data_IF_312915257932
#
_entry.id   IF_312915257932
#
_cell.length_a   1.000
_cell.length_b   1.000
_cell.length_c   1.000
_cell.angle_alpha   90.00
_cell.angle_beta   90.00
_cell.angle_gamma   90.00
#
_symmetry.space_group_name_H-M   'P 1'
#
loop_
_entity.id
_entity.type
_entity.pdbx_description
1 polymer ?
#
# COMPACT_ATOMS: atom_id res chain seq x y z
N UNK A 1 -6.30 13.97 -69.08
CA UNK A 1 -5.99 12.87 -68.54
C UNK A 1 -5.60 13.53 -67.21
N UNK A 2 -6.53 13.52 -66.07
CA UNK A 2 -6.58 13.87 -65.02
C UNK A 2 -6.36 12.25 -63.88
N UNK A 3 -5.46 12.38 -63.08
CA UNK A 3 -5.46 11.76 -62.13
C UNK A 3 -6.07 12.22 -60.55
N UNK A 4 -6.95 11.23 -60.43
CA UNK A 4 -7.50 11.55 -58.90
C UNK A 4 -6.75 11.25 -58.15
N UNK A 5 -6.23 11.67 -56.94
CA UNK A 5 -5.32 11.18 -55.72
C UNK A 5 -6.61 10.98 -54.63
N UNK A 6 -6.93 9.95 -54.36
CA UNK A 6 -7.91 9.66 -53.01
C UNK A 6 -7.05 9.71 -51.50
N UNK A 7 -7.26 10.82 -51.27
CA UNK A 7 -6.51 11.07 -49.66
C UNK A 7 -7.57 9.63 -48.53
N UNK A 8 -6.92 8.75 -47.93
CA UNK A 8 -7.84 8.09 -46.69
C UNK A 8 -7.39 8.83 -45.59
N UNK A 9 -8.19 9.21 -45.61
CA UNK A 9 -8.38 10.31 -43.42
C UNK A 9 -8.31 8.87 -42.72
N UNK A 10 -7.70 8.48 -42.27
CA UNK A 10 -7.50 7.09 -41.28
C UNK A 10 -8.42 7.95 -40.19
N UNK A 11 -9.83 7.96 -39.74
CA UNK A 11 -10.35 8.36 -38.25
C UNK A 11 -10.06 7.79 -37.07
N UNK A 12 -8.48 7.77 -36.40
CA UNK A 12 -7.94 7.05 -35.44
C UNK A 12 -9.74 7.86 -33.79
N UNK A 13 -10.82 6.79 -34.28
CA UNK A 13 -11.40 6.94 -32.77
C UNK A 13 -10.74 6.56 -31.81
N UNK A 14 -10.57 6.97 -30.84
CA UNK A 14 -9.91 6.50 -29.73
C UNK A 14 -11.24 5.15 -29.06
N UNK A 15 -10.41 4.20 -28.95
CA UNK A 15 -10.88 3.01 -27.98
C UNK A 15 -11.58 3.25 -26.89
N UNK A 16 -12.47 3.92 -26.36
CA UNK A 16 -13.31 3.85 -25.48
C UNK A 16 -13.72 2.44 -24.57
N UNK A 17 -12.47 1.80 -23.74
CA UNK A 17 -13.05 -0.03 -23.32
C UNK A 17 -14.13 0.65 -22.53
N UNK A 18 -15.49 0.18 -23.00
CA UNK A 18 -16.78 0.04 -22.18
C UNK A 18 -16.05 -0.45 -21.31
N UNK A 19 -16.38 -0.27 -20.31
CA UNK A 19 -16.02 -0.54 -18.81
C UNK A 19 -17.11 -2.10 -18.84
N UNK A 20 -17.29 -3.55 -18.83
CA UNK A 20 -17.95 -4.35 -18.78
C UNK A 20 -18.52 -4.30 -16.98
N UNK A 21 -19.70 -3.94 -16.75
CA UNK A 21 -20.59 -3.90 -16.21
C UNK A 21 -21.34 -5.31 -15.94
N UNK A 22 -21.08 -5.91 -14.86
CA UNK A 22 -21.65 -6.87 -14.22
C UNK A 22 -23.35 -6.78 -14.48
N UNK A 23 -24.25 -7.41 -14.90
CA UNK A 23 -25.19 -7.24 -14.50
C UNK A 23 -26.11 -7.77 -13.29
N UNK A 24 -26.47 -6.73 -12.61
CA UNK A 24 -26.99 -7.34 -11.42
C UNK A 24 -26.89 -5.59 -10.42
N UNK A 25 -25.69 -4.76 -10.79
CA UNK A 25 -25.53 -3.46 -9.76
C UNK A 25 -26.40 -2.58 -10.68
N UNK A 26 -27.60 -1.91 -9.66
CA UNK A 26 -27.54 -0.13 -10.69
C UNK A 26 -26.89 0.36 -10.30
N UNK A 27 -26.85 1.11 -11.45
CA UNK A 27 -25.32 2.28 -11.81
C UNK A 27 -25.06 2.63 -10.84
N UNK A 28 -23.86 2.22 -10.16
CA UNK A 28 -22.92 2.54 -8.85
C UNK A 28 -21.90 3.06 -9.69
N UNK A 29 -22.80 4.20 -9.83
CA UNK A 29 -21.16 5.78 -10.50
C UNK A 29 -20.03 6.28 -9.70
N UNK A 30 -18.73 5.63 -10.21
CA UNK A 30 -17.83 5.90 -8.92
C UNK A 30 -16.31 5.35 -9.87
N UNK A 31 -15.53 6.16 -9.25
CA UNK A 31 -13.87 5.39 -9.81
C UNK A 31 -13.60 4.43 -8.16
N UNK A 32 -12.38 3.69 -9.10
CA UNK A 32 -11.83 2.79 -8.46
C UNK A 32 -10.96 3.55 -7.35
N UNK A 33 -11.24 3.61 -5.59
CA UNK A 33 -10.20 4.28 -5.26
C UNK A 33 -9.67 3.30 -3.95
N UNK A 34 -8.16 3.26 -3.97
CA UNK A 34 -7.62 2.56 -2.83
C UNK A 34 -7.81 3.03 -1.14
N UNK A 35 -8.24 1.66 -0.61
CA UNK A 35 -8.82 1.73 0.90
C UNK A 35 -7.40 0.89 1.42
N UNK A 36 -6.80 -0.18 1.40
CA UNK A 36 -5.44 -0.79 1.43
C UNK A 36 -4.57 -0.63 0.23
N UNK A 37 -3.40 -1.06 0.59
CA UNK A 37 -2.38 -1.50 -0.01
C UNK A 37 -1.07 -1.49 0.57
N UNK A 38 -0.19 -2.48 -0.10
CA UNK A 38 1.21 -2.57 0.07
C UNK A 38 2.18 -2.87 -0.75
N UNK A 39 3.69 -2.76 -0.60
CA UNK A 39 4.69 -2.45 -1.41
C UNK A 39 5.00 -4.49 -1.81
N UNK A 40 5.03 -4.65 -2.41
CA UNK A 40 5.20 -6.06 -2.74
C UNK A 40 7.19 -5.97 -3.16
N UNK A 41 7.62 -7.51 -2.70
CA UNK A 41 9.18 -7.34 -2.51
C UNK A 41 8.99 -9.27 -2.92
N UNK A 42 10.53 -9.14 -3.93
CA UNK A 42 11.16 -10.55 -3.60
C UNK A 42 11.15 -10.89 -2.16
N UNK A 43 10.93 -12.24 -2.39
CA UNK A 43 11.06 -13.02 -0.58
C UNK A 43 12.73 -13.33 -0.20
N UNK A 44 12.77 -12.73 1.01
CA UNK A 44 13.86 -12.88 1.90
C UNK A 44 14.06 -15.01 1.79
N UNK A 45 14.74 -15.75 0.82
CA UNK A 45 14.59 -17.35 1.37
C UNK A 45 14.33 -17.91 2.38
N UNK A 46 15.08 -17.30 3.30
CA UNK A 46 15.60 -18.32 4.81
C UNK A 46 14.34 -17.92 5.76
N UNK A 47 13.30 -16.84 5.18
CA UNK A 47 12.36 -15.91 6.09
C UNK A 47 11.16 -16.75 5.59
N UNK A 48 11.13 -17.37 4.62
CA UNK A 48 9.39 -18.35 4.06
C UNK A 48 9.32 -19.05 4.64
N UNK A 49 8.22 -19.53 5.00
CA UNK A 49 7.48 -20.66 5.34
C UNK A 49 7.54 -22.09 4.64
N UNK A 50 7.78 -23.14 5.00
CA UNK A 50 7.45 -24.65 4.41
C UNK A 50 8.43 -24.52 3.50
N UNK A 51 10.02 -23.97 3.28
CA UNK A 51 11.07 -23.58 2.72
C UNK A 51 10.53 -23.85 1.21
N UNK A 52 9.53 -22.49 1.38
CA UNK A 52 9.29 -22.01 0.01
C UNK A 52 7.83 -22.84 -0.52
N UNK A 53 7.41 -23.98 -0.13
CA UNK A 53 6.58 -24.56 -0.79
C UNK A 53 5.15 -24.44 -0.22
N UNK A 54 4.40 -23.42 -1.06
CA UNK A 54 3.22 -23.25 -0.88
C UNK A 54 2.23 -23.45 -1.07
N UNK A 55 2.43 -24.62 -2.64
CA UNK A 55 1.42 -25.08 -2.92
C UNK A 55 0.67 -25.70 -2.38
N UNK A 56 -1.04 -26.25 -2.67
CA UNK A 56 -1.42 -26.95 -1.83
C UNK A 56 -2.56 -26.36 -0.48
N UNK A 57 -1.94 -24.88 -0.64
CA UNK A 57 -2.25 -24.65 0.57
C UNK A 57 -3.40 -23.71 0.72
N UNK A 58 -4.27 -23.15 1.69
CA UNK A 58 -4.76 -22.03 1.94
C UNK A 58 -4.40 -20.65 3.21
N UNK A 59 -4.23 -19.85 2.41
CA UNK A 59 -3.79 -18.56 3.70
C UNK A 59 -4.30 -17.26 3.87
N UNK A 60 -4.92 -17.49 4.64
CA UNK A 60 -5.63 -16.21 5.22
C UNK A 60 -4.95 -14.81 5.76
N UNK A 61 -5.25 -14.19 5.20
CA UNK A 61 -4.57 -13.15 5.51
C UNK A 61 -5.68 -11.91 5.90
N UNK A 62 -5.12 -11.22 7.18
CA UNK A 62 -6.10 -10.00 7.83
C UNK A 62 -5.26 -8.91 7.18
N UNK A 63 -6.49 -7.68 6.96
CA UNK A 63 -6.24 -6.58 6.29
C UNK A 63 -7.05 -5.36 6.96
N UNK A 64 -6.53 -4.04 7.39
CA UNK A 64 -7.47 -3.51 7.87
C UNK A 64 -7.61 -1.87 6.77
N UNK A 65 -8.58 -2.15 6.78
CA UNK A 65 -9.04 -0.85 5.52
C UNK A 65 -9.29 0.81 5.68
N UNK A 66 -8.59 1.63 5.25
CA UNK A 66 -8.88 2.91 5.46
C UNK A 66 -10.33 3.27 5.05
N UNK A 67 -10.77 2.86 4.19
CA UNK A 67 -12.38 3.54 3.61
C UNK A 67 -13.08 2.48 3.53
N UNK A 68 -14.54 3.28 3.48
CA UNK A 68 -15.54 1.94 3.29
C UNK A 68 -16.17 2.04 2.20
N UNK A 69 -16.89 1.05 1.48
CA UNK A 69 -17.66 0.97 0.04
C UNK A 69 -18.85 -0.20 0.07
N UNK A 70 -19.34 0.06 -0.94
CA UNK A 70 -20.19 -1.02 -1.12
C UNK A 70 -19.43 -1.99 -2.35
N UNK A 71 -18.93 -1.64 -3.03
CA UNK A 71 -18.08 -2.51 -3.97
C UNK A 71 -16.75 -2.46 -3.85
N UNK A 72 -15.98 -3.54 -4.22
CA UNK A 72 -14.64 -3.71 -3.63
C UNK A 72 -13.99 -4.84 -5.28
N UNK A 73 -12.44 -4.76 -5.27
CA UNK A 73 -11.96 -5.30 -6.01
C UNK A 73 -10.88 -5.46 -5.63
N UNK A 74 -10.02 -6.47 -5.54
CA UNK A 74 -8.81 -7.02 -5.34
C UNK A 74 -7.99 -7.25 -5.99
N UNK A 75 -6.14 -6.57 -5.87
CA UNK A 75 -5.51 -6.95 -6.73
C UNK A 75 -4.01 -7.69 -6.20
N UNK A 76 -4.43 -8.95 -7.19
CA UNK A 76 -3.36 -10.28 -6.93
C UNK A 76 -1.77 -9.45 -7.85
N UNK A 77 -0.98 -10.35 -7.14
CA UNK A 77 0.26 -9.49 -7.65
C UNK A 77 1.18 -10.84 -7.60
N UNK A 78 2.03 -11.07 -8.97
CA UNK A 78 3.05 -11.85 -9.03
C UNK A 78 4.42 -11.65 -9.84
N UNK A 79 4.49 -9.85 -9.60
CA UNK A 79 5.24 -9.30 -10.35
C UNK A 79 7.09 -9.95 -9.97
N UNK A 80 7.20 -10.30 -9.25
CA UNK A 80 8.60 -11.04 -8.61
C UNK A 80 9.29 -12.38 -8.86
N UNK A 81 8.16 -13.15 -8.99
CA UNK A 81 8.49 -14.52 -9.33
C UNK A 81 8.59 -15.30 -11.28
N UNK A 82 9.20 -16.18 -10.92
CA UNK A 82 9.75 -16.47 -12.19
C UNK A 82 8.49 -17.83 -12.72
N UNK A 83 7.67 -18.01 -11.72
CA UNK A 83 6.96 -18.98 -11.70
C UNK A 83 5.24 -18.74 -11.97
N UNK A 84 4.31 -19.09 -12.23
CA UNK A 84 2.57 -18.75 -12.11
C UNK A 84 2.12 -19.06 -10.69
N UNK A 85 1.08 -18.20 -10.30
CA UNK A 85 1.06 -18.85 -9.37
C UNK A 85 -0.95 -19.09 -9.89
N UNK A 86 -1.29 -20.30 -9.32
CA UNK A 86 -2.12 -20.62 -9.66
C UNK A 86 -3.33 -20.98 -8.63
N UNK A 87 -4.49 -20.16 -8.55
CA UNK A 87 -5.78 -19.96 -7.29
C UNK A 87 -6.64 -20.47 -7.87
N UNK A 88 -6.90 -21.87 -7.13
CA UNK A 88 -8.44 -22.05 -7.22
C UNK A 88 -9.56 -21.36 -6.63
N UNK A 89 -9.50 -20.53 -6.00
CA UNK A 89 -10.43 -19.79 -5.33
C UNK A 89 -9.74 -18.35 -3.96
N UNK A 90 -10.69 -17.63 -4.38
CA UNK A 90 -10.21 -16.20 -3.80
C UNK A 90 -11.37 -15.41 -2.93
N UNK A 91 -11.33 -15.63 -1.29
CA UNK A 91 -12.64 -15.09 -0.76
C UNK A 91 -12.22 -13.95 0.18
N UNK A 92 -13.26 -13.19 0.10
CA UNK A 92 -13.44 -12.33 1.51
C UNK A 92 -14.52 -12.58 2.44
N UNK A 93 -13.89 -12.10 3.81
CA UNK A 93 -15.49 -12.45 4.78
C UNK A 93 -15.30 -11.40 6.09
N UNK A 94 -15.96 -10.59 6.67
CA UNK A 94 -15.60 -9.73 7.56
C UNK A 94 -14.39 -10.77 8.68
N UNK A 95 -13.63 -9.81 9.24
CA UNK A 95 -12.59 -10.12 9.97
C UNK A 95 -13.19 -10.43 11.92
N UNK A 96 -13.66 -11.83 12.49
CA UNK A 96 -14.00 -11.14 13.63
C UNK A 96 -12.66 -11.09 15.12
N UNK A 97 -11.96 -11.93 14.88
CA UNK A 97 -10.78 -11.59 15.90
C UNK A 97 -9.99 -12.90 15.26
N UNK A 98 -8.28 -12.47 14.99
CA UNK A 98 -7.36 -12.86 14.65
C UNK A 98 -7.70 -14.17 13.59
N UNK A 99 -7.47 -15.41 13.58
CA UNK A 99 -7.93 -16.35 12.36
C UNK A 99 -9.36 -16.17 12.00
N UNK A 100 -10.31 -15.93 12.98
CA UNK A 100 -11.68 -15.93 12.68
C UNK A 100 -12.52 -14.65 12.08
N UNK A 101 -13.40 -15.63 11.08
CA UNK A 101 -14.39 -14.27 10.34
C UNK A 101 -15.99 -15.02 10.60
N UNK A 102 -16.96 -14.04 10.14
CA UNK A 102 -18.11 -14.08 9.94
C UNK A 102 -18.22 -14.81 8.64
N UNK A 103 -18.54 -16.27 8.49
CA UNK A 103 -18.37 -17.00 7.57
C UNK A 103 -19.49 -16.99 6.36
N UNK A 104 -20.81 -16.06 7.26
CA UNK A 104 -21.99 -15.55 6.42
C UNK A 104 -21.84 -14.39 5.33
N UNK A 105 -20.92 -13.86 5.54
CA UNK A 105 -20.28 -12.68 4.84
C UNK A 105 -19.91 -13.04 4.06
N UNK A 106 -18.83 -14.21 3.72
CA UNK A 106 -18.10 -14.41 2.77
C UNK A 106 -18.36 -14.21 1.54
N UNK A 107 -17.99 -13.83 0.57
CA UNK A 107 -17.86 -13.64 -0.54
C UNK A 107 -16.47 -13.97 -1.82
N UNK A 108 -16.80 -14.89 -2.49
CA UNK A 108 -15.84 -15.49 -3.75
C UNK A 108 -15.11 -14.23 -4.47
N UNK A 109 -14.59 -13.94 -5.07
CA UNK A 109 -13.58 -13.08 -5.77
C UNK A 109 -14.06 -13.43 -7.13
N UNK A 110 -14.66 -13.39 -8.41
CA UNK A 110 -14.26 -13.77 -9.63
C UNK A 110 -12.79 -13.14 -10.61
N UNK A 111 -12.79 -13.75 -11.53
CA UNK A 111 -11.60 -13.72 -12.11
C UNK A 111 -11.98 -13.53 -13.65
N UNK A 112 -12.62 -12.47 -14.57
CA UNK A 112 -13.67 -12.75 -16.03
C UNK A 112 -14.26 -14.24 -15.51
N UNK A 113 -15.25 -13.63 -14.59
CA UNK A 113 -16.54 -14.43 -14.60
C UNK A 113 -15.91 -15.98 -13.43
N UNK A 114 -14.83 -15.84 -13.88
CA UNK A 114 -14.19 -17.81 -12.85
C UNK A 114 -13.80 -17.48 -11.40
N UNK A 115 -13.71 -18.65 -11.09
CA UNK A 115 -13.48 -19.13 -10.06
C UNK A 115 -12.14 -18.58 -9.53
N UNK A 116 -11.31 -19.25 -9.89
CA UNK A 116 -9.82 -19.57 -10.26
C UNK A 116 -9.37 -18.53 -10.90
N UNK A 117 -8.02 -18.66 -10.49
CA UNK A 117 -6.72 -17.49 -11.68
C UNK A 117 -5.47 -17.95 -11.71
N UNK A 118 -4.84 -17.89 -12.55
CA UNK A 118 -3.61 -17.99 -13.39
C UNK A 118 -2.92 -16.49 -13.28
N UNK A 119 -1.63 -16.44 -12.13
CA UNK A 119 -1.07 -15.27 -12.57
C UNK A 119 -0.04 -15.35 -13.30
N UNK A 120 0.38 -15.13 -14.10
CA UNK A 120 1.58 -14.89 -14.75
C UNK A 120 2.58 -14.58 -14.06
N UNK A 121 4.33 -15.36 -14.62
CA UNK A 121 5.31 -14.26 -13.49
C UNK A 121 5.69 -12.82 -14.56
N UNK A 122 5.56 -12.02 -13.24
CA UNK A 122 5.87 -10.61 -13.67
C UNK A 122 4.52 -9.83 -13.71
N UNK A 123 3.99 -10.36 -13.50
CA UNK A 123 1.92 -9.76 -13.97
C UNK A 123 1.36 -9.70 -12.26
N UNK A 124 0.36 -8.49 -13.11
CA UNK A 124 -0.45 -8.48 -11.47
C UNK A 124 -1.95 -7.90 -12.13
N UNK A 125 -2.97 -8.31 -11.54
CA UNK A 125 -4.24 -8.35 -12.10
C UNK A 125 -5.41 -7.85 -11.13
N UNK A 126 -6.29 -6.86 -11.57
CA UNK A 126 -7.38 -7.09 -10.57
C UNK A 126 -8.64 -8.27 -11.08
N UNK A 127 -9.29 -8.33 -9.68
CA UNK A 127 -10.56 -9.28 -9.73
C UNK A 127 -11.66 -8.28 -10.32
N UNK A 128 -12.50 -9.06 -10.49
CA UNK A 128 -13.66 -8.56 -10.94
C UNK A 128 -14.28 -7.79 -9.75
N UNK A 129 -15.62 -6.97 -10.03
CA UNK A 129 -16.12 -5.78 -8.93
C UNK A 129 -17.07 -7.02 -8.56
N UNK A 130 -17.06 -6.77 -7.07
CA UNK A 130 -17.46 -7.34 -5.82
C UNK A 130 -18.34 -6.62 -5.08
N UNK A 131 -20.24 -7.35 -4.81
CA UNK A 131 -21.11 -6.29 -3.85
C UNK A 131 -20.29 -6.87 -2.71
N UNK A 132 -19.81 -6.15 -1.92
CA UNK A 132 -19.71 -6.17 -0.31
C UNK A 132 -19.42 -5.16 0.67
N UNK A 133 -19.72 -4.84 1.45
CA UNK A 133 -19.88 -3.64 2.03
C UNK A 133 -18.90 -3.53 3.23
N UNK A 134 -17.56 -2.61 3.20
CA UNK A 134 -16.42 -2.25 3.68
C UNK A 134 -17.13 -0.95 4.49
N UNK A 135 -16.86 -1.05 6.25
CA UNK A 135 -16.85 0.37 6.96
C UNK A 135 -15.04 0.71 6.61
N UNK A 136 -15.23 2.08 7.13
CA UNK A 136 -13.88 2.59 7.08
C UNK A 136 -13.16 1.79 8.95
N UNK A 137 -12.01 1.82 8.77
CA UNK A 137 -10.93 1.10 9.87
C UNK A 137 -11.46 -0.37 9.94
N UNK A 138 -12.32 -0.92 9.07
CA UNK A 138 -12.75 -2.25 9.65
C UNK A 138 -11.29 -3.33 9.00
N UNK A 139 -11.79 -4.50 10.14
CA UNK A 139 -10.95 -5.34 9.58
C UNK A 139 -11.27 -6.46 8.62
N UNK A 140 -10.93 -6.68 7.53
CA UNK A 140 -11.59 -7.69 7.17
C UNK A 140 -10.05 -9.05 6.43
N UNK A 141 -10.82 -10.66 6.26
CA UNK A 141 -9.91 -11.40 5.78
C UNK A 141 -10.25 -11.73 4.31
N UNK A 142 -8.71 -11.74 4.12
CA UNK A 142 -9.11 -12.75 2.25
C UNK A 142 -8.01 -13.36 2.48
N UNK A 143 -8.73 -14.98 1.68
CA UNK A 143 -8.28 -16.29 1.90
C UNK A 143 -7.95 -16.67 0.92
N UNK A 144 -6.66 -17.01 0.21
CA UNK A 144 -6.27 -17.83 -1.07
C UNK A 144 -5.88 -18.89 -1.14
N UNK A 145 -6.38 -19.59 -1.60
CA UNK A 145 -6.17 -21.25 -1.80
C UNK A 145 -5.75 -21.43 -3.47
N UNK A 146 -4.37 -21.97 -2.75
CA UNK A 146 -3.17 -22.29 -3.49
C UNK A 146 -3.49 -23.36 -4.45
N UNK A 147 -3.38 -23.41 -5.51
CA UNK A 147 -3.21 -25.13 -6.31
C UNK A 147 -1.75 -25.40 -6.23
N UNK A 148 -0.95 -24.42 -6.67
CA UNK A 148 0.33 -23.94 -7.02
C UNK A 148 0.49 -22.93 -6.76
N UNK A 149 2.30 -22.50 -5.82
CA UNK A 149 2.60 -21.59 -5.75
C UNK A 149 3.96 -21.60 -6.30
N UNK A 150 4.97 -20.29 -6.66
CA UNK A 150 6.23 -20.35 -6.87
C UNK A 150 6.90 -20.74 -6.17
N UNK A 151 8.18 -21.28 -6.00
CA UNK A 151 9.18 -21.30 -5.32
C UNK A 151 10.03 -19.87 -4.33
N UNK A 152 10.16 -18.80 -5.17
CA UNK A 152 10.14 -17.49 -4.87
C UNK A 152 8.92 -16.35 -5.34
N UNK A 153 7.59 -16.92 -3.93
CA UNK A 153 6.28 -16.07 -4.58
C UNK A 153 6.78 -14.51 -4.45
N UNK A 154 5.79 -14.12 -4.75
CA UNK A 154 5.85 -12.40 -4.50
C UNK A 154 5.03 -11.87 -3.47
N UNK A 155 5.83 -11.14 -2.32
CA UNK A 155 5.42 -10.96 -1.04
C UNK A 155 5.61 -9.58 -0.70
N UNK A 156 4.68 -9.46 0.62
CA UNK A 156 5.77 -8.29 1.30
C UNK A 156 5.95 -8.88 2.92
N UNK A 157 6.81 -8.92 3.25
CA UNK A 157 7.74 -9.26 4.21
C UNK A 157 7.68 -8.60 5.79
N UNK A 158 6.71 -7.31 5.78
CA UNK A 158 6.95 -6.66 7.14
C UNK A 158 5.69 -6.51 7.48
N UNK A 159 4.81 -7.70 7.22
CA UNK A 159 3.11 -7.09 7.17
C UNK A 159 2.51 -6.61 8.82
N UNK A 160 3.34 -6.97 9.86
CA UNK A 160 2.96 -6.38 11.10
C UNK A 160 1.79 -7.26 11.86
N UNK A 161 1.18 -8.23 11.03
CA UNK A 161 -0.11 -8.55 11.01
C UNK A 161 0.11 -10.18 10.57
N UNK A 162 -0.42 -11.00 11.19
CA UNK A 162 -0.66 -12.52 11.37
C UNK A 162 -1.52 -12.85 9.96
N UNK A 163 -1.07 -13.45 9.30
CA UNK A 163 -0.99 -14.64 8.14
C UNK A 163 -1.57 -16.01 8.58
N UNK A 164 -2.49 -16.73 8.37
CA UNK A 164 -2.71 -18.06 8.82
C UNK A 164 -3.03 -19.41 7.55
N UNK A 165 -1.90 -19.93 7.99
CA UNK A 165 -2.07 -21.05 6.66
C UNK A 165 -2.13 -22.52 7.17
N UNK A 166 -3.58 -23.23 6.13
CA UNK A 166 -3.70 -24.03 6.48
C UNK A 166 -3.14 -25.43 4.91
N UNK A 167 -3.14 -26.56 4.97
CA UNK A 167 -2.93 -27.62 4.25
C UNK A 167 -4.36 -27.47 3.74
N UNK A 168 -4.08 -27.99 1.74
CA UNK A 168 -5.12 -28.15 0.99
C UNK A 168 -6.22 -26.75 0.93
N UNK A 169 -7.26 -26.46 0.53
CA UNK A 169 -8.12 -25.80 -0.13
C UNK A 169 -9.22 -25.76 1.02
N UNK A 170 -9.65 -24.48 1.66
CA UNK A 170 -10.68 -23.96 2.47
C UNK A 170 -11.71 -23.52 1.87
N UNK A 171 -13.25 -23.35 2.67
CA UNK A 171 -14.49 -23.09 2.90
C UNK A 171 -13.93 -21.63 3.44
N UNK A 172 -15.17 -20.69 3.83
CA UNK A 172 -15.43 -19.93 4.70
C UNK A 172 -15.48 -20.32 6.23
N UNK A 173 -15.97 -21.43 6.42
CA UNK A 173 -16.55 -22.11 7.33
C UNK A 173 -14.89 -22.65 7.78
N UNK A 174 -13.96 -23.20 7.45
CA UNK A 174 -12.73 -23.61 7.67
C UNK A 174 -12.51 -23.29 9.16
N UNK A 175 -12.15 -24.19 10.25
CA UNK A 175 -11.26 -23.55 11.28
C UNK A 175 -9.98 -23.47 11.44
N UNK A 176 -9.20 -22.48 11.49
CA UNK A 176 -7.86 -21.73 11.23
C UNK A 176 -7.22 -20.94 12.62
N UNK A 177 -8.08 -21.86 13.74
CA UNK A 177 -7.47 -21.75 15.04
C UNK A 177 -6.37 -22.03 15.19
N UNK A 178 -5.82 -23.48 14.38
CA UNK A 178 -4.38 -24.53 14.65
C UNK A 178 -3.42 -24.38 12.89
N UNK A 179 -3.70 -23.00 12.49
CA UNK A 179 -3.28 -22.76 11.55
C UNK A 179 -1.26 -22.25 11.99
N UNK A 180 -0.68 -22.18 10.33
CA UNK A 180 0.68 -22.39 11.06
C UNK A 180 0.42 -20.30 10.91
N UNK A 181 1.08 -19.89 11.61
CA UNK A 181 1.18 -18.13 11.54
C UNK A 181 2.75 -17.78 11.25
N UNK A 182 1.79 -16.89 10.22
CA UNK A 182 3.37 -16.01 9.50
C UNK A 182 2.84 -14.55 9.60
N UNK A 183 3.77 -13.87 9.61
CA UNK A 183 4.01 -12.62 9.94
C UNK A 183 4.24 -12.19 8.24
N UNK A 184 3.24 -12.15 7.33
CA UNK A 184 3.86 -11.48 6.10
C UNK A 184 2.50 -11.57 5.28
N UNK A 185 2.61 -11.17 4.04
CA UNK A 185 0.87 -10.77 3.40
C UNK A 185 1.72 -11.42 2.23
N UNK A 186 0.98 -12.77 1.20
CA UNK A 186 1.45 -13.43 0.00
C UNK A 186 0.45 -13.17 -1.09
N UNK A 187 1.04 -12.39 -2.30
CA UNK A 187 0.49 -12.45 -3.64
C UNK A 187 -0.53 -11.24 -3.33
N UNK A 188 -1.27 -11.06 -2.30
CA UNK A 188 -2.05 -9.94 -2.14
C UNK A 188 -1.83 -8.33 -2.81
N UNK A 189 -1.86 -7.17 -3.15
CA UNK A 189 -0.99 -5.77 -3.35
C UNK A 189 -2.27 -4.81 -3.22
N UNK A 190 -3.33 -5.30 -3.09
CA UNK A 190 -4.39 -3.84 -2.99
C UNK A 190 -5.76 -4.23 -2.63
N UNK A 191 -6.83 -3.75 -1.97
CA UNK A 191 -8.18 -3.62 -1.69
C UNK A 191 -8.31 -2.16 -2.49
N UNK A 192 -9.90 -1.85 -3.49
CA UNK A 192 -10.09 -0.71 -3.91
C UNK A 192 -11.84 -0.73 -3.78
N UNK A 193 -12.25 0.07 -3.25
CA UNK A 193 -13.62 0.48 -3.58
C UNK A 193 -14.02 1.37 -4.56
N UNK A 194 -15.57 1.13 -4.80
CA UNK A 194 -15.74 1.49 -6.36
C UNK A 194 -16.82 3.69 -4.95
N UNK A 195 -16.44 4.30 -5.84
CA UNK A 195 -16.70 5.66 -5.13
C UNK A 195 -16.35 6.83 -5.57
N UNK A 196 -17.06 7.91 -5.25
CA UNK A 196 -16.62 9.56 -5.53
C UNK A 196 -16.40 9.80 -4.29
N UNK A 197 -16.46 9.31 -3.14
CA UNK A 197 -16.19 9.76 -1.53
C UNK A 197 -15.19 9.91 -1.39
N UNK A 198 -13.93 9.13 -1.71
CA UNK A 198 -12.88 8.69 -0.69
C UNK A 198 -11.65 9.70 -1.98
N UNK A 199 -10.93 10.20 -1.31
CA UNK A 199 -9.14 11.16 -1.16
C UNK A 199 -8.35 9.90 -1.13
N UNK A 200 -7.75 10.09 -1.57
CA UNK A 200 -6.35 9.03 -1.45
C UNK A 200 -4.86 9.35 -1.27
N UNK A 201 -4.16 8.67 -0.15
CA UNK A 201 -3.33 9.17 0.14
C UNK A 201 -2.06 8.26 -0.21
N UNK A 202 -0.82 8.07 -0.72
CA UNK A 202 -0.10 6.95 -0.98
C UNK A 202 1.38 7.24 -0.07
N UNK A 203 1.69 6.38 0.70
CA UNK A 203 2.73 6.62 1.65
C UNK A 203 4.06 5.72 1.17
N UNK A 204 4.91 6.37 0.19
CA UNK A 204 6.24 5.62 0.24
C UNK A 204 7.42 5.39 1.64
N UNK A 205 7.75 4.95 2.26
CA UNK A 205 8.91 4.79 2.99
C UNK A 205 9.43 3.56 3.46
N UNK A 206 10.25 3.30 4.24
CA UNK A 206 11.48 2.67 5.36
C UNK A 206 10.15 1.99 6.15
N UNK A 207 11.09 1.44 6.71
CA UNK A 207 11.02 0.25 7.77
C UNK A 207 9.96 0.82 9.33
N UNK A 208 9.94 2.01 9.28
CA UNK A 208 9.08 2.70 9.96
C UNK A 208 7.94 3.25 9.50
N UNK A 209 7.37 3.29 8.50
CA UNK A 209 6.37 3.58 7.69
C UNK A 209 6.20 2.21 7.46
N UNK A 210 6.20 1.02 6.94
CA UNK A 210 6.42 -0.31 7.25
C UNK A 210 5.93 -0.53 8.09
N UNK A 211 6.56 -0.40 9.29
CA UNK A 211 5.52 -0.54 11.20
C UNK A 211 6.75 -1.13 11.74
N UNK A 212 7.66 -1.17 11.54
CA UNK A 212 8.74 -1.65 12.27
C UNK A 212 9.06 -0.78 13.69
N UNK A 213 8.47 -2.06 14.71
CA UNK A 213 8.25 -1.39 16.48
C UNK A 213 7.11 -1.36 16.77
N UNK A 214 6.17 -1.66 16.00
CA UNK A 214 4.41 -1.26 15.89
C UNK A 214 4.42 -2.76 16.24
N UNK A 215 2.68 -3.24 17.18
CA UNK A 215 2.60 -4.52 17.75
C UNK A 215 1.68 -5.18 16.68
N UNK A 216 2.58 -6.17 16.53
CA UNK A 216 1.54 -7.28 15.87
C UNK A 216 0.47 -7.44 15.99
N UNK A 217 -0.72 -7.61 15.24
CA UNK A 217 -1.71 -7.73 15.22
C UNK A 217 -2.68 -6.25 15.69
N UNK A 218 -2.40 -5.50 16.01
CA UNK A 218 -2.78 -4.09 16.65
C UNK A 218 -2.96 -2.88 15.21
N UNK A 219 -2.48 -2.96 14.44
CA UNK A 219 -2.49 -2.37 13.22
C UNK A 219 -2.32 -1.00 13.60
N UNK A 220 -1.40 -0.47 14.83
CA UNK A 220 -1.54 0.66 15.16
C UNK A 220 -0.02 1.28 14.10
N UNK A 221 1.00 0.87 12.96
CA UNK A 221 1.90 1.44 12.26
C UNK A 221 1.36 2.97 11.89
N UNK A 222 2.32 4.11 11.78
CA UNK A 222 1.82 5.72 12.17
C UNK A 222 0.98 5.91 11.10
N UNK A 223 0.58 4.89 9.72
CA UNK A 223 -0.30 5.45 8.61
C UNK A 223 -1.65 4.61 9.02
N UNK A 224 -1.60 3.50 9.98
CA UNK A 224 -2.73 3.18 10.46
C UNK A 224 -3.38 4.48 11.38
N UNK A 225 -2.80 5.11 11.99
CA UNK A 225 -3.07 5.98 13.05
C UNK A 225 -3.45 7.35 12.29
N UNK A 226 -2.79 7.65 11.53
CA UNK A 226 -3.27 8.59 10.31
C UNK A 226 -4.46 8.43 9.51
N UNK A 227 -4.86 6.74 9.52
CA UNK A 227 -5.75 6.44 8.78
C UNK A 227 -7.67 6.62 10.01
N UNK A 228 -6.79 6.48 11.21
CA UNK A 228 -7.80 5.87 12.50
C UNK A 228 -8.12 7.60 13.00
N UNK A 229 -7.36 8.95 12.47
CA UNK A 229 -7.58 10.64 12.76
C UNK A 229 -8.26 11.16 11.34
N UNK A 230 -8.03 10.63 10.30
CA UNK A 230 -8.87 10.71 9.17
C UNK A 230 -9.75 10.54 8.85
N UNK A 231 -10.57 9.03 9.51
CA UNK A 231 -11.50 8.84 9.42
C UNK A 231 -12.39 7.86 10.21
N UNK A 232 -11.87 8.29 11.78
CA UNK A 232 -12.39 7.59 13.05
C UNK A 232 -13.26 8.75 13.10
N UNK A 233 -13.79 8.28 14.63
CA UNK A 233 -14.95 9.72 15.13
C UNK A 233 -14.72 10.64 15.53
N UNK A 234 -13.70 11.30 15.88
CA UNK A 234 -13.76 12.27 15.45
C UNK A 234 -13.51 12.93 14.61
N UNK A 235 -12.89 12.68 13.26
CA UNK A 235 -13.54 13.36 11.99
C UNK A 235 -15.15 13.35 11.98
N UNK A 236 -15.67 12.37 11.89
CA UNK A 236 -17.30 12.53 11.78
C UNK A 236 -17.48 13.30 12.05
N UNK A 237 -17.43 13.69 13.33
CA UNK A 237 -18.32 14.78 14.20
C UNK A 237 -17.33 16.06 13.54
N UNK A 238 -16.43 16.50 12.95
CA UNK A 238 -16.00 17.55 12.30
C UNK A 238 -16.62 17.43 11.26
N UNK A 239 -16.86 16.49 10.33
CA UNK A 239 -17.77 16.68 8.73
C UNK A 239 -18.83 17.02 8.99
N UNK A 240 -19.95 16.32 10.13
CA UNK A 240 -21.10 16.70 10.72
C UNK A 240 -21.27 18.38 10.98
N UNK A 241 -20.51 18.54 11.87
CA UNK A 241 -20.58 20.52 11.84
C UNK A 241 -20.20 20.85 10.32
N UNK A 242 -19.42 20.37 9.89
CA UNK A 242 -19.22 21.12 8.29
C UNK A 242 -20.11 21.00 7.59
N UNK A 243 -20.95 20.09 6.86
CA UNK A 243 -22.04 19.90 6.38
C UNK A 243 -23.61 20.41 7.14
N UNK A 244 -23.46 20.65 8.42
CA UNK A 244 -24.61 21.83 9.38
C UNK A 244 -24.33 23.33 8.33
N UNK A 245 -23.05 23.08 8.25
CA UNK A 245 -22.87 24.93 8.00
C UNK A 245 -23.02 24.83 6.29
N UNK A 246 -23.27 24.31 5.18
CA UNK A 246 -23.75 23.96 4.26
C UNK A 246 -22.60 24.16 3.39
N UNK A 247 -21.28 23.54 3.70
CA UNK A 247 -20.10 23.58 3.15
C UNK A 247 -20.17 22.15 1.51
N UNK A 248 -20.71 22.53 0.61
CA UNK A 248 -20.02 21.52 0.21
C UNK A 248 -19.26 21.32 -0.68
N UNK A 249 -19.09 19.92 -0.89
CA UNK A 249 -17.31 19.30 -1.57
C UNK A 249 -16.20 18.78 0.06
N UNK A 250 -17.03 18.28 0.52
CA UNK A 250 -15.73 17.72 1.39
C UNK A 250 -15.50 16.03 1.41
N UNK A 251 -14.29 15.73 1.01
CA UNK A 251 -14.21 14.30 0.89
C UNK A 251 -14.33 13.75 2.25
N UNK A 252 -15.16 12.66 1.87
CA UNK A 252 -16.31 12.07 3.34
C UNK A 252 -15.00 11.06 4.06
N UNK A 253 -14.28 10.54 3.26
CA UNK A 253 -13.01 9.55 4.17
C UNK A 253 -11.73 9.47 3.53
N UNK A 254 -10.98 9.01 3.96
CA UNK A 254 -9.37 8.84 3.27
C UNK A 254 -8.80 7.39 3.29
N UNK A 255 -8.28 7.28 2.04
CA UNK A 255 -8.01 6.10 1.57
C UNK A 255 -6.52 6.62 1.64
N UNK A 256 -5.90 5.61 2.87
CA UNK A 256 -4.37 5.80 3.07
C UNK A 256 -3.77 4.18 3.03
N UNK A 257 -3.10 4.54 2.30
CA UNK A 257 -1.95 3.45 1.41
C UNK A 257 -0.28 3.25 2.03
N UNK A 258 -0.11 1.84 2.39
CA UNK A 258 0.85 2.09 3.80
C UNK A 258 2.12 0.79 2.35
N UNK A 259 2.95 1.85 1.54
CA UNK A 259 3.87 0.97 1.12
C UNK A 259 5.26 1.45 1.08
N UNK A 260 5.37 1.22 2.70
CA UNK A 260 6.32 0.87 3.41
C UNK A 260 7.56 -0.38 3.12
N UNK A 261 8.58 -0.01 2.93
CA UNK A 261 9.46 -1.52 3.21
C UNK A 261 10.43 -1.67 4.07
N UNK A 262 10.45 -2.59 4.67
CA UNK A 262 11.70 -2.41 5.52
C UNK A 262 12.82 -2.43 5.05
N UNK A 263 13.81 -1.67 5.47
CA UNK A 263 15.31 -1.53 5.33
C UNK A 263 15.38 -0.63 3.80
N UNK A 264 14.33 -0.26 3.40
CA UNK A 264 14.40 0.58 1.95
C UNK A 264 15.50 1.85 2.05
N UNK A 265 16.02 2.03 0.81
CA UNK A 265 16.53 3.25 -0.04
C UNK A 265 16.41 3.81 -1.03
N UNK A 266 16.24 5.08 -0.88
CA UNK A 266 15.94 5.71 -1.87
C UNK A 266 16.69 5.42 -3.30
N UNK A 267 18.26 4.94 -3.49
CA UNK A 267 19.02 5.56 -4.24
C UNK A 267 19.49 4.02 -4.71
N UNK A 268 19.61 2.94 -3.74
CA UNK A 268 20.30 1.81 -4.26
C UNK A 268 19.29 0.90 -3.29
N UNK A 269 19.38 -0.62 -3.83
CA UNK A 269 18.73 -1.41 -3.72
C UNK A 269 19.11 -2.24 -1.83
N UNK A 270 18.49 -2.47 -1.55
CA UNK A 270 19.24 -2.84 -0.07
C UNK A 270 18.94 -4.06 0.47
N UNK A 271 18.41 -5.03 -0.29
CA UNK A 271 18.67 -6.65 -0.16
C UNK A 271 17.12 -7.01 -0.17
N UNK A 272 15.84 -6.32 0.39
CA UNK A 272 14.88 -6.52 0.71
C UNK A 272 13.41 -6.11 0.07
N UNK A 273 14.10 -5.07 -0.87
CA UNK A 273 12.90 -4.25 -1.95
C UNK A 273 13.55 -3.64 -2.95
N UNK A 274 13.27 -3.00 -4.23
CA UNK A 274 13.46 -2.37 -5.21
C UNK A 274 13.97 -0.90 -4.27
N UNK A 275 15.10 -0.04 -4.73
CA UNK A 275 15.32 1.55 -4.28
C UNK A 275 13.70 2.16 -4.54
N UNK A 276 13.33 2.81 -3.68
CA UNK A 276 12.08 4.01 -3.24
C UNK A 276 11.98 4.58 -5.34
N UNK A 277 13.02 4.90 -5.75
CA UNK A 277 13.06 6.03 -6.93
C UNK A 277 12.68 4.95 -8.44
N UNK A 278 13.23 3.46 -8.10
CA UNK A 278 12.51 2.16 -9.32
C UNK A 278 11.64 2.07 -8.95
N UNK A 279 10.96 1.66 -7.46
CA UNK A 279 9.64 1.24 -7.02
C UNK A 279 8.38 2.03 -7.37
N UNK A 280 8.76 3.20 -7.13
CA UNK A 280 8.22 4.65 -7.82
C UNK A 280 6.71 4.72 -8.10
N UNK A 281 6.77 4.63 -9.17
CA UNK A 281 6.12 4.56 -10.44
C UNK A 281 4.82 3.64 -10.33
N UNK A 282 5.19 2.38 -9.79
CA UNK A 282 4.61 1.05 -9.94
C UNK A 282 4.08 1.40 -8.50
N UNK A 283 4.20 1.65 -7.90
CA UNK A 283 3.70 1.60 -6.07
C UNK A 283 3.35 3.03 -5.46
N UNK A 284 3.68 4.01 -6.23
CA UNK A 284 2.81 5.52 -5.71
C UNK A 284 1.87 5.66 -6.96
N UNK A 285 2.79 6.12 -8.25
CA UNK A 285 2.07 6.50 -9.52
C UNK A 285 0.64 5.92 -10.09
N UNK A 286 0.69 4.67 -9.88
CA UNK A 286 0.03 3.40 -10.25
C UNK A 286 -1.40 3.51 -9.52
N UNK A 287 -1.04 3.86 -8.05
CA UNK A 287 -2.38 3.46 -7.61
C UNK A 287 -3.71 4.29 -7.87
N UNK A 288 -4.88 3.85 -7.73
CA UNK A 288 -6.35 4.38 -7.65
C UNK A 288 -6.75 5.02 -6.88
N UNK A 289 -7.45 6.51 -7.92
CA UNK A 289 -7.90 7.69 -6.62
C UNK A 289 -7.02 8.36 -6.29
N UNK A 290 -5.26 8.01 -5.71
CA UNK A 290 -4.83 8.82 -5.40
C UNK A 290 -4.39 10.37 -5.60
N UNK A 291 -4.63 11.12 -4.57
CA UNK A 291 -4.48 12.76 -4.69
C UNK A 291 -3.06 12.89 -3.80
N UNK A 292 -2.84 12.31 -3.12
CA UNK A 292 -1.46 12.83 -1.88
C UNK A 292 -0.58 12.35 -1.84
N UNK A 293 0.51 12.03 -2.07
CA UNK A 293 1.57 11.80 -1.65
C UNK A 293 2.69 11.92 -0.56
N UNK A 294 3.02 11.06 0.16
CA UNK A 294 3.68 11.56 1.43
C UNK A 294 5.24 10.53 1.42
N UNK A 295 6.52 11.17 1.17
CA UNK A 295 7.52 10.51 1.17
C UNK A 295 8.24 10.81 2.56
N UNK A 296 8.66 9.35 3.27
CA UNK A 296 9.46 9.19 3.87
C UNK A 296 10.52 8.34 4.13
N UNK A 297 11.51 9.14 3.53
CA UNK A 297 12.71 7.50 2.86
C UNK A 297 14.00 8.58 3.48
N UNK A 298 15.01 8.00 3.38
CA UNK A 298 16.28 8.78 3.40
C UNK A 298 17.42 7.71 4.47
N UNK A 299 16.53 7.75 5.56
CA UNK A 299 17.75 6.87 6.94
C UNK A 299 18.37 6.25 6.64
N UNK A 300 17.77 5.25 5.71
CA UNK A 300 18.83 3.98 5.68
C UNK A 300 20.13 4.18 4.35
N UNK A 301 19.58 5.25 3.66
CA UNK A 301 20.65 5.89 2.44
C UNK A 301 21.93 5.92 3.70
N UNK A 302 21.90 7.15 4.64
CA UNK A 302 22.95 8.11 4.98
C UNK A 302 23.03 6.86 5.93
N UNK A 303 22.22 5.83 6.82
CA UNK A 303 22.89 5.11 8.05
C UNK A 303 23.87 3.78 7.32
N UNK A 304 23.83 3.72 5.77
CA UNK A 304 24.72 2.50 5.06
C UNK A 304 25.49 3.59 4.47
N UNK A 305 25.62 4.65 4.06
CA UNK A 305 27.03 5.45 3.12
C UNK A 305 28.00 5.48 3.98
N UNK A 306 29.20 5.55 3.31
CA UNK A 306 30.40 6.42 3.84
C UNK A 306 30.19 8.11 3.57
N UNK A 307 29.63 8.16 2.89
CA UNK A 307 29.23 9.55 2.58
C UNK A 307 28.13 10.14 2.55
N UNK A 308 28.33 10.64 4.31
CA UNK A 308 26.52 11.06 4.81
C UNK A 308 26.14 12.53 3.96
N UNK A 309 27.37 13.36 3.54
CA UNK A 309 26.82 14.79 2.86
C UNK A 309 27.01 14.40 1.74
N UNK A 310 27.45 14.04 0.64
CA UNK A 310 27.26 13.72 -0.81
C UNK A 310 25.65 13.11 -0.81
N UNK A 311 25.37 12.12 -0.17
CA UNK A 311 24.51 11.09 0.28
C UNK A 311 23.08 12.28 0.22
N UNK A 312 23.23 12.98 0.84
CA UNK A 312 22.12 13.98 1.63
C UNK A 312 22.03 14.74 0.01
N UNK A 313 22.16 15.61 -0.75
CA UNK A 313 22.09 15.60 -1.64
C UNK A 313 21.92 15.24 -3.44
N UNK A 314 22.49 13.89 -3.24
CA UNK A 314 21.93 13.12 -3.96
C UNK A 314 20.11 12.52 -3.47
N UNK A 315 20.32 12.40 -2.24
CA UNK A 315 18.72 12.29 -2.11
C UNK A 315 17.37 13.44 -2.13
N UNK A 316 17.95 14.80 -1.84
CA UNK A 316 17.57 16.01 -2.29
C UNK A 316 17.07 15.94 -4.02
N UNK A 317 18.15 15.52 -4.59
CA UNK A 317 17.83 15.77 -5.92
C UNK A 317 16.66 14.25 -6.34
N UNK A 318 16.78 13.47 -5.64
CA UNK A 318 15.95 12.16 -6.36
C UNK A 318 14.70 12.58 -5.22
N UNK A 319 14.46 13.79 -4.75
CA UNK A 319 12.98 14.16 -4.17
C UNK A 319 12.63 14.63 -5.11
N UNK A 320 13.20 15.39 -5.81
CA UNK A 320 12.74 16.72 -6.90
C UNK A 320 12.26 15.69 -7.86
N UNK A 321 12.78 15.12 -8.06
CA UNK A 321 12.60 13.69 -9.43
C UNK A 321 10.95 13.25 -9.22
N UNK A 322 10.80 12.77 -7.90
CA UNK A 322 9.52 12.12 -7.67
C UNK A 322 8.73 13.08 -7.47
N UNK A 323 8.57 14.69 -6.43
CA UNK A 323 7.98 15.49 -6.71
C UNK A 323 7.17 15.85 -8.18
N UNK A 324 8.20 16.34 -8.96
CA UNK A 324 7.93 16.50 -10.36
C UNK A 324 7.09 15.91 -10.86
N UNK A 325 7.33 14.28 -10.64
CA UNK A 325 6.63 13.03 -11.64
C UNK A 325 5.30 13.35 -10.80
N UNK A 326 4.62 13.75 -9.50
CA UNK A 326 3.77 13.70 -8.74
C UNK A 326 2.93 14.58 -9.21
N UNK A 327 3.63 16.25 -9.10
CA UNK A 327 2.57 17.29 -10.04
C UNK A 327 2.42 17.16 -11.51
N UNK A 328 3.36 16.49 -12.37
CA UNK A 328 2.78 16.17 -13.89
C UNK A 328 1.36 15.77 -13.66
N UNK A 329 0.94 14.88 -12.68
CA UNK A 329 -0.06 14.21 -12.16
C UNK A 329 -0.97 14.68 -11.31
N UNK A 330 -0.74 15.45 -11.29
CA UNK A 330 -1.84 16.87 -10.52
C UNK A 330 -1.95 16.27 -8.87
N UNK A 331 -0.82 15.75 -8.28
CA UNK A 331 -0.81 15.02 -6.97
C UNK A 331 -0.25 15.42 -6.13
N UNK A 332 -0.79 16.44 -4.93
CA UNK A 332 0.04 16.86 -4.41
C UNK A 332 1.08 15.91 -3.19
N UNK A 333 2.00 16.47 -3.05
CA UNK A 333 3.59 15.62 -2.49
C UNK A 333 3.94 16.49 -0.72
N UNK A 334 3.95 15.65 0.08
CA UNK A 334 4.32 16.05 1.10
C UNK A 334 5.92 15.35 1.49
N UNK A 335 6.78 15.67 2.03
CA UNK A 335 8.14 15.23 2.62
C UNK A 335 7.97 15.05 4.02
N UNK A 336 8.31 13.68 4.47
CA UNK A 336 8.97 14.05 6.47
C UNK A 336 10.41 13.72 6.68
N UNK A 337 10.29 14.43 7.59
CA UNK A 337 12.33 14.85 7.88
C UNK A 337 12.61 13.54 8.25
N UNK A 338 13.40 13.36 8.09
CA UNK A 338 14.29 11.97 8.78
C UNK A 338 14.75 11.82 9.53
N UNK A 339 14.04 11.33 10.86
CA UNK A 339 13.93 11.38 12.01
C UNK A 339 15.61 11.13 12.76
N UNK A 340 15.48 11.56 14.12
CA UNK A 340 16.98 11.26 14.82
C UNK A 340 17.61 9.93 14.65
N UNK A 341 19.24 9.86 14.34
CA UNK A 341 19.58 8.52 14.21
C UNK A 341 20.91 8.29 15.32
N UNK A 342 20.82 9.65 16.63
CA UNK A 342 21.70 9.28 17.72
C UNK A 342 21.54 8.00 18.60
N UNK A 343 22.52 7.46 18.90
CA UNK A 343 22.16 6.20 20.01
C UNK A 343 21.96 4.60 19.23
N UNK A 344 21.89 5.35 17.61
CA UNK A 344 21.57 3.96 16.72
C UNK A 344 23.08 3.78 15.97
N UNK A 345 23.16 2.24 15.48
CA UNK A 345 24.12 1.71 14.91
C UNK A 345 24.33 2.46 13.30
N UNK A 346 23.59 3.42 12.80
CA UNK A 346 23.49 4.07 11.72
C UNK A 346 24.39 5.69 12.10
N UNK A 347 24.35 5.96 13.79
CA UNK A 347 25.24 7.24 13.74
C UNK A 347 26.04 7.45 13.32
N UNK A 348 27.00 8.25 13.01
CA UNK A 348 28.17 9.14 12.50
C UNK A 348 27.94 10.61 12.34
N UNK A 349 29.12 11.42 12.45
CA UNK A 349 29.29 12.61 12.36
C UNK A 349 28.46 13.45 11.18
N UNK A 350 28.98 12.14 10.12
CA UNK A 350 28.88 12.69 8.99
C UNK A 350 27.51 12.19 8.35
N UNK A 351 26.94 11.25 8.94
CA UNK A 351 25.36 10.98 8.54
C UNK A 351 24.66 11.83 9.20
N UNK A 352 24.84 12.57 10.32
CA UNK A 352 24.14 13.38 11.13
C UNK A 352 23.98 14.48 10.46
N UNK A 353 25.27 15.28 9.97
CA UNK A 353 25.51 16.62 9.03
C UNK A 353 24.64 16.23 7.75
N UNK A 354 24.80 15.09 7.44
CA UNK A 354 23.96 14.68 5.93
C UNK A 354 22.66 14.40 6.24
N UNK A 355 21.77 13.89 7.61
CA UNK A 355 20.78 13.88 7.82
C UNK A 355 20.08 15.64 8.04
N UNK A 356 20.90 16.66 8.69
CA UNK A 356 20.78 17.76 9.26
C UNK A 356 20.33 18.78 7.25
N UNK A 357 21.45 18.75 6.43
CA UNK A 357 21.06 18.88 5.29
C UNK A 357 20.03 18.65 4.75
N UNK A 358 19.48 17.35 4.38
CA UNK A 358 18.38 17.10 4.12
C UNK A 358 17.20 17.88 4.67
N UNK A 359 17.27 17.98 6.38
CA UNK A 359 16.01 17.89 6.73
C UNK A 359 15.83 20.00 6.90
N UNK A 360 16.78 20.11 6.47
CA UNK A 360 17.08 22.02 6.53
C UNK A 360 16.32 22.18 5.20
N UNK A 361 16.66 21.11 3.86
CA UNK A 361 16.38 21.61 2.56
C UNK A 361 14.88 21.14 2.89
N UNK A 362 14.10 20.17 3.52
CA UNK A 362 12.81 19.77 3.50
C UNK A 362 11.58 21.00 4.20
N UNK A 363 12.28 21.40 5.14
CA UNK A 363 11.70 22.39 5.83
C UNK A 363 11.88 23.77 4.89
N UNK A 364 12.66 24.35 4.40
CA UNK A 364 12.67 25.24 3.74
C UNK A 364 12.53 25.49 2.03
N UNK A 365 12.48 24.56 1.63
CA UNK A 365 11.90 24.48 -0.19
C UNK A 365 10.81 24.87 -0.13
N UNK A 366 10.47 24.87 -1.19
CA UNK A 366 8.87 25.38 -2.05
C UNK A 366 8.50 24.69 -3.07
N UNK A 367 9.19 23.29 -3.34
CA UNK A 367 8.70 22.50 -4.33
C UNK A 367 7.69 21.60 -4.54
N UNK A 368 7.90 21.03 -2.73
CA UNK A 368 6.52 20.44 -2.22
C UNK A 368 5.49 21.14 -1.79
N UNK A 369 4.23 20.59 -1.62
CA UNK A 369 3.42 21.28 -1.28
C UNK A 369 2.88 21.71 0.43
N UNK A 370 3.81 20.58 0.98
CA UNK A 370 4.16 20.80 2.46
C UNK A 370 5.29 19.77 3.43
N UNK A 371 5.42 19.60 4.34
CA UNK A 371 6.34 19.03 4.93
C UNK A 371 5.66 18.30 6.20
N UNK A 372 6.50 17.04 6.88
CA UNK A 372 5.63 16.37 8.44
C UNK A 372 7.15 16.33 9.13
N UNK A 373 6.79 17.18 10.47
CA UNK A 373 8.43 17.37 10.98
C UNK A 373 8.67 16.23 11.63
N UNK A 374 8.59 15.12 11.73
CA UNK A 374 8.39 13.91 12.31
C UNK A 374 9.98 13.80 13.37
N UNK A 375 11.11 14.84 12.72
CA UNK A 375 12.52 15.29 13.20
C UNK A 375 12.19 15.52 14.65
N UNK A 376 11.51 17.34 14.37
CA UNK A 376 11.08 17.89 15.92
C UNK A 376 10.21 17.23 16.56
N UNK A 377 8.72 16.43 16.29
CA UNK A 377 8.32 15.81 16.95
C UNK A 377 8.38 14.38 18.12
N UNK A 378 9.83 13.90 17.82
CA UNK A 378 10.58 13.07 17.90
C UNK A 378 11.57 13.58 19.36
N UNK A 379 12.31 14.98 18.77
CA UNK A 379 13.22 15.75 19.78
C UNK A 379 12.16 15.95 20.84
N UNK A 380 11.04 16.46 20.58
CA UNK A 380 10.20 17.08 21.61
C UNK A 380 10.04 16.05 22.56
N UNK A 381 9.64 14.62 22.07
CA UNK A 381 9.06 13.24 23.16
C UNK A 381 10.10 13.00 23.65
N UNK A 382 11.72 12.53 23.62
CA UNK A 382 12.92 12.83 24.07
C UNK A 382 12.78 13.54 25.03
N UNK A 383 12.81 15.14 25.14
CA UNK A 383 12.57 15.80 26.39
C UNK A 383 11.51 16.02 27.07
N UNK A 384 10.41 15.10 26.87
CA UNK A 384 9.38 14.75 28.21
C UNK A 384 9.49 13.64 28.86
N UNK A 385 10.24 12.98 28.16
CA UNK A 385 10.81 11.58 29.01
C UNK A 385 12.06 11.80 29.66
N UNK A 386 12.67 12.65 29.95
CA UNK A 386 13.60 13.26 30.64
C UNK A 386 13.03 13.72 31.79
N UNK A 387 13.42 13.26 33.56
CA UNK A 387 13.21 13.92 34.49
C UNK A 387 14.11 15.25 34.34
N UNK A 388 13.16 16.37 34.90
CA UNK A 388 13.60 18.17 34.99
C UNK A 388 14.57 17.58 36.11
N UNK A 389 16.12 17.86 35.63
CA UNK A 389 16.91 17.69 36.33
C UNK A 389 16.70 18.72 38.00
#
# INVERSE_FOLDING_TARGET
>A
MTRKLLLFLLLCLPFYAKAWHPVGFGTVIGEWKGTWATAMQVPVKAFMPYNNQMSDRSVRQIVKVSAGGKVIRLQLSNIFSAEPVVLRGVYIAHSLDSSRVDSKTARYFKFGGKDGVTIQPGKSLFSDALAFDIKPLEKVAITLNYQTAPKSPTVHMGSRTTSYILKGATTPEADFSRAFRYEKWFNIAALEVLTNNVRGIAIIGNSITDGKGSTTDHQNRWPDEMSYWLNGPYRQREEEKLRAKNKKNIALQWGVLNLGIGNNRVLTYSGYGEAAKKRFDRDIMEQHGITDVVIFEGINDLGSTRYGVATAYNLIMEYRNMIEKCHQKRKRVYLATITPMQGSGYYSADHEEGRRIVNAWIRTQKVADGFLDFDALMAASVKKLQPSR
#
